data_IF_725599072401
#
_entry.id   IF_725599072401
#
_cell.length_a   1.000
_cell.length_b   1.000
_cell.length_c   1.000
_cell.angle_alpha   90.00
_cell.angle_beta   90.00
_cell.angle_gamma   90.00
#
_symmetry.space_group_name_H-M   'P 1'
#
loop_
_entity.id
_entity.type
_entity.pdbx_description
1 polymer ?
#
# COMPACT_ATOMS: atom_id res chain seq x y z
N UNK A 1 4.84 -8.30 28.29
CA UNK A 1 4.19 -8.07 26.32
C UNK A 1 3.27 -8.51 26.52
N UNK A 2 1.96 -7.64 26.06
CA UNK A 2 1.15 -8.13 25.41
C UNK A 2 0.84 -7.40 24.26
N UNK A 3 0.77 -8.12 23.20
CA UNK A 3 0.84 -7.99 21.71
C UNK A 3 -0.83 -7.31 21.40
N UNK A 4 -0.86 -6.15 21.44
CA UNK A 4 -1.91 -5.28 21.45
C UNK A 4 -2.40 -4.65 20.28
N UNK A 5 -2.36 -5.28 19.26
CA UNK A 5 -2.65 -4.84 17.84
C UNK A 5 -2.68 -6.04 16.63
N UNK A 6 -2.75 -7.11 16.97
CA UNK A 6 -2.44 -7.75 15.50
C UNK A 6 -4.01 -7.41 14.72
N UNK A 7 -3.46 -7.54 13.59
CA UNK A 7 -4.37 -7.10 12.30
C UNK A 7 -5.55 -8.07 12.32
N UNK A 8 -5.32 -9.48 12.86
CA UNK A 8 -6.41 -10.26 13.23
C UNK A 8 -7.68 -9.65 14.15
N UNK A 9 -7.03 -9.76 15.62
CA UNK A 9 -7.92 -8.43 16.27
C UNK A 9 -8.22 -7.32 15.89
N UNK A 10 -7.48 -6.69 14.85
CA UNK A 10 -8.23 -4.98 14.03
C UNK A 10 -9.23 -6.32 12.79
N UNK A 11 -9.33 -7.36 12.67
CA UNK A 11 -10.67 -7.68 11.63
C UNK A 11 -11.68 -8.33 12.61
N UNK A 12 -11.60 -8.40 14.40
CA UNK A 12 -12.60 -8.78 14.95
C UNK A 12 -13.37 -7.59 15.63
N UNK A 13 -12.67 -6.54 15.22
CA UNK A 13 -13.66 -5.43 15.71
C UNK A 13 -13.70 -4.53 14.63
N UNK A 14 -13.52 -4.71 13.25
CA UNK A 14 -13.85 -4.50 12.41
C UNK A 14 -14.08 -4.89 10.96
N UNK A 15 -15.48 -5.90 11.28
CA UNK A 15 -16.04 -6.77 10.32
C UNK A 15 -16.87 -6.21 8.90
N UNK A 16 -16.78 -4.90 8.85
CA UNK A 16 -16.73 -4.09 7.38
C UNK A 16 -15.95 -3.58 7.07
N UNK A 17 -14.44 -3.87 7.39
CA UNK A 17 -12.75 -3.75 6.50
C UNK A 17 -12.35 -5.01 6.61
N UNK A 18 -13.07 -6.34 7.15
CA UNK A 18 -12.25 -7.88 7.17
C UNK A 18 -11.26 -7.88 5.97
N UNK A 19 -12.07 -7.66 4.64
CA UNK A 19 -11.21 -8.49 3.31
C UNK A 19 -9.84 -7.03 3.04
N UNK A 20 -10.40 -6.04 3.56
CA UNK A 20 -8.94 -5.22 2.82
C UNK A 20 -8.28 -5.40 4.24
N UNK A 21 -8.40 -5.70 5.59
CA UNK A 21 -7.59 -6.18 6.37
C UNK A 21 -6.81 -7.88 6.05
N UNK A 22 -7.76 -8.62 5.63
CA UNK A 22 -7.25 -9.51 5.03
C UNK A 22 -5.83 -9.49 4.10
N UNK A 23 -6.54 -8.36 3.05
CA UNK A 23 -5.33 -8.28 1.78
C UNK A 23 -4.48 -7.41 2.40
N UNK A 24 -3.84 -6.90 3.29
CA UNK A 24 -3.07 -5.99 4.31
C UNK A 24 -2.18 -7.36 4.76
N UNK A 25 -2.65 -8.41 5.22
CA UNK A 25 -2.33 -9.20 5.60
C UNK A 25 -1.12 -10.12 4.45
N UNK A 26 -1.76 -10.44 3.09
CA UNK A 26 -1.45 -10.85 2.12
C UNK A 26 0.02 -9.98 1.98
N UNK A 27 -0.10 -8.97 1.68
CA UNK A 27 0.84 -7.69 1.37
C UNK A 27 2.24 -8.12 1.78
N UNK A 28 1.87 -8.29 3.58
CA UNK A 28 2.99 -8.52 4.38
C UNK A 28 3.50 -9.74 4.44
N UNK A 29 2.65 -10.82 3.72
CA UNK A 29 3.28 -12.31 3.79
C UNK A 29 3.94 -12.34 2.02
N UNK A 30 3.48 -11.07 1.40
CA UNK A 30 4.14 -11.69 0.22
C UNK A 30 3.71 -12.55 -0.67
N UNK A 31 2.25 -12.59 -0.58
CA UNK A 31 1.02 -13.30 -1.57
C UNK A 31 0.33 -12.58 -2.21
N UNK A 32 0.03 -11.35 -1.98
CA UNK A 32 -1.12 -10.82 -2.89
C UNK A 32 -0.66 -10.29 -3.99
N UNK A 33 -1.61 -10.32 -5.06
CA UNK A 33 -1.37 -10.13 -6.44
C UNK A 33 -1.81 -9.15 -6.88
N UNK A 34 -0.74 -8.40 -7.54
CA UNK A 34 -0.80 -6.63 -8.22
C UNK A 34 -0.62 -7.71 -9.65
N UNK A 35 -1.36 -6.70 -10.52
CA UNK A 35 -0.86 -6.60 -11.78
C UNK A 35 0.30 -6.77 -12.48
N UNK A 36 1.06 -6.50 -12.06
CA UNK A 36 2.85 -6.99 -12.03
C UNK A 36 3.56 -8.22 -11.87
N UNK A 37 2.84 -8.89 -11.01
CA UNK A 37 2.53 -10.21 -10.68
C UNK A 37 2.34 -11.45 -11.44
N UNK A 38 0.68 -10.44 -11.39
CA UNK A 38 0.06 -11.48 -12.56
C UNK A 38 0.78 -11.56 -14.02
N UNK A 39 1.49 -10.40 -14.45
CA UNK A 39 1.97 -10.43 -16.13
C UNK A 39 2.92 -11.70 -15.98
N UNK A 40 3.75 -10.90 -14.99
CA UNK A 40 5.10 -12.03 -14.70
C UNK A 40 4.85 -12.93 -14.52
N UNK A 41 4.04 -13.74 -14.20
CA UNK A 41 3.01 -15.40 -14.45
C UNK A 41 2.76 -15.68 -15.34
N UNK A 42 2.75 -14.41 -16.23
CA UNK A 42 2.50 -14.80 -17.54
C UNK A 42 0.31 -15.24 -17.94
N UNK A 43 -0.38 -14.58 -16.39
CA UNK A 43 -1.60 -14.95 -16.29
C UNK A 43 -2.36 -13.72 -17.03
N UNK A 44 -1.77 -12.48 -17.20
CA UNK A 44 -2.75 -11.38 -17.82
C UNK A 44 -1.07 -10.79 -18.67
N UNK A 45 -1.77 -10.10 -19.96
CA UNK A 45 -1.11 -9.22 -20.80
C UNK A 45 0.67 -8.87 -20.30
N UNK A 46 1.57 -9.47 -21.16
CA UNK A 46 3.09 -8.98 -20.61
C UNK A 46 3.11 -7.37 -20.52
N UNK A 47 2.27 -6.80 -20.99
CA UNK A 47 1.94 -5.03 -21.09
C UNK A 47 2.44 -4.97 -19.67
N UNK A 48 1.56 -5.33 -18.91
CA UNK A 48 1.22 -4.78 -17.86
C UNK A 48 2.47 -5.28 -16.33
N UNK A 49 3.69 -5.72 -17.20
CA UNK A 49 4.90 -6.26 -16.40
C UNK A 49 5.40 -4.25 -16.42
N UNK A 50 4.83 -3.56 -16.97
CA UNK A 50 5.22 -2.50 -16.96
C UNK A 50 4.56 -1.11 -17.31
N UNK A 51 3.02 -1.56 -17.22
CA UNK A 51 2.32 -0.61 -17.56
C UNK A 51 1.17 -0.71 -16.18
N UNK A 52 0.48 -0.11 -15.57
CA UNK A 52 -0.64 0.38 -14.83
C UNK A 52 -1.53 -0.19 -15.63
N UNK A 53 -3.07 -1.24 -15.12
CA UNK A 53 -3.90 -0.91 -16.30
C UNK A 53 -5.16 -0.17 -15.46
N UNK A 54 -5.11 0.15 -14.04
CA UNK A 54 -5.68 0.94 -13.31
C UNK A 54 -5.57 2.42 -13.52
N UNK A 55 -4.28 2.68 -13.64
CA UNK A 55 -3.89 4.45 -14.29
C UNK A 55 -3.26 4.53 -15.48
N UNK A 56 -3.09 3.50 -16.42
CA UNK A 56 -2.98 3.37 -17.88
C UNK A 56 -1.27 4.22 -17.96
N UNK A 57 -0.57 4.70 -16.72
CA UNK A 57 0.55 5.13 -16.71
C UNK A 57 1.85 4.19 -17.24
N UNK A 58 2.71 4.27 -17.53
CA UNK A 58 3.85 3.22 -18.41
C UNK A 58 4.68 3.33 -16.74
N UNK A 59 3.97 2.74 -15.82
CA UNK A 59 4.41 2.59 -14.39
C UNK A 59 3.93 1.25 -13.84
N UNK A 60 4.31 0.22 -13.92
CA UNK A 60 3.99 -0.97 -13.50
C UNK A 60 2.55 -1.03 -12.22
N UNK A 61 1.78 -1.73 -12.13
CA UNK A 61 1.50 -1.90 -10.33
C UNK A 61 1.74 -2.85 -9.75
N UNK A 62 2.27 -1.80 -8.50
CA UNK A 62 2.94 -2.60 -7.80
C UNK A 62 2.48 -1.96 -6.23
N UNK A 63 2.65 -2.74 -4.74
CA UNK A 63 2.38 -2.60 -3.99
C UNK A 63 2.53 -1.02 -3.62
N UNK A 64 3.68 -0.29 -3.63
CA UNK A 64 4.17 0.89 -4.00
C UNK A 64 3.46 2.08 -4.53
N UNK A 65 3.48 1.41 -6.13
CA UNK A 65 2.08 2.37 -6.67
C UNK A 65 0.93 2.55 -6.27
N UNK A 66 0.00 0.90 -5.80
CA UNK A 66 -1.05 1.42 -5.15
C UNK A 66 -1.22 2.28 -3.84
N UNK A 67 -0.52 1.83 -2.84
CA UNK A 67 -0.74 2.36 -2.20
C UNK A 67 -0.49 4.11 -1.63
N UNK A 68 0.39 4.25 -2.94
CA UNK A 68 1.41 5.84 -2.93
C UNK A 68 0.72 6.64 -3.79
N UNK A 69 1.01 5.90 -5.16
CA UNK A 69 1.30 6.69 -6.48
C UNK A 69 -0.40 7.02 -7.22
N UNK A 70 -0.97 5.94 -7.46
CA UNK A 70 -1.74 5.30 -8.68
C UNK A 70 -3.23 6.47 -8.63
N UNK A 71 -3.21 7.55 -9.58
CA UNK A 71 -4.05 8.45 -9.17
C UNK A 71 -5.45 7.92 -9.35
N UNK A 72 -5.70 6.75 -9.75
CA UNK A 72 -6.98 5.39 -9.52
C UNK A 72 -7.17 5.79 -8.21
N UNK A 73 -6.27 5.66 -7.28
CA UNK A 73 -7.29 5.46 -5.77
C UNK A 73 -6.96 7.04 -5.21
N UNK A 74 -6.83 7.98 -6.22
CA UNK A 74 -6.38 9.45 -5.07
C UNK A 74 -8.09 9.59 -3.97
N UNK A 75 -9.16 9.59 -4.86
CA UNK A 75 -10.11 9.64 -3.96
C UNK A 75 -10.23 9.09 -2.73
N UNK A 76 -9.94 7.42 -3.06
CA UNK A 76 -9.81 6.44 -1.90
C UNK A 76 -8.92 7.17 -0.38
N UNK A 77 -7.74 7.32 -0.89
CA UNK A 77 -6.46 7.80 0.06
C UNK A 77 -6.88 8.48 0.85
N UNK A 78 -7.70 9.72 -0.32
CA UNK A 78 -7.91 11.16 0.70
C UNK A 78 -9.44 10.81 1.39
N UNK A 79 -10.12 9.86 1.19
CA UNK A 79 -11.65 9.55 2.46
C UNK A 79 -11.15 8.53 3.68
N UNK A 80 -9.58 8.03 3.10
CA UNK A 80 -9.78 6.52 4.35
C UNK A 80 -7.94 7.56 4.81
N UNK A 81 -7.92 8.90 4.72
CA UNK A 81 -7.16 9.64 5.56
C UNK A 81 -5.74 9.53 5.81
N UNK A 82 -5.18 7.95 5.20
CA UNK A 82 -3.91 8.06 4.41
C UNK A 82 -2.89 8.71 3.87
N UNK A 83 -2.80 9.91 3.73
CA UNK A 83 -2.88 11.73 3.61
C UNK A 83 -2.78 12.23 4.52
N UNK A 84 -3.64 12.27 6.00
CA UNK A 84 -3.40 13.15 6.65
C UNK A 84 -1.70 12.71 7.77
N UNK A 85 -0.95 11.72 7.30
CA UNK A 85 0.55 12.02 7.37
C UNK A 85 1.05 12.91 6.53
N UNK A 86 1.25 13.91 6.67
CA UNK A 86 1.73 15.02 5.46
C UNK A 86 3.16 15.30 5.76
N UNK A 87 4.01 14.82 6.56
CA UNK A 87 5.24 15.08 6.62
C UNK A 87 5.52 13.85 5.74
N UNK A 88 4.83 12.85 5.22
CA UNK A 88 5.67 11.34 4.44
C UNK A 88 5.23 11.82 2.99
N UNK A 89 3.89 12.61 2.71
CA UNK A 89 3.94 12.75 1.32
C UNK A 89 4.83 13.75 0.47
N UNK A 90 5.26 15.00 1.14
CA UNK A 90 6.17 16.31 0.78
C UNK A 90 7.03 16.14 0.75
N UNK A 91 8.02 14.99 1.15
CA UNK A 91 9.17 14.40 0.91
C UNK A 91 9.36 13.23 -0.06
N UNK A 92 8.27 13.08 -0.65
CA UNK A 92 8.05 12.23 -2.00
C UNK A 92 7.89 12.80 -3.48
N UNK A 93 6.37 14.08 -3.13
CA UNK A 93 6.37 14.64 -4.30
C UNK A 93 7.28 16.18 -4.59
N UNK A 94 8.15 16.27 -3.56
CA UNK A 94 8.90 17.74 -4.00
C UNK A 94 10.72 17.56 -4.55
N UNK A 95 11.03 16.12 -4.68
CA UNK A 95 12.13 15.73 -5.34
C UNK A 95 12.26 14.89 -6.11
N UNK A 96 11.80 15.94 -7.51
CA UNK A 96 11.38 14.84 -8.89
C UNK A 96 13.33 15.14 -9.41
N UNK A 97 14.02 16.14 -8.92
CA UNK A 97 15.55 16.48 -9.34
C UNK A 97 16.71 16.28 -8.31
N UNK A 98 16.67 15.76 -7.51
CA UNK A 98 17.68 14.91 -6.96
C UNK A 98 17.91 14.02 -5.80
N UNK A 99 18.49 12.25 -6.87
CA UNK A 99 18.64 11.33 -6.03
C UNK A 99 17.77 10.20 -5.68
N UNK A 100 17.31 9.76 -6.96
CA UNK A 100 16.74 8.60 -6.90
C UNK A 100 16.34 7.46 -5.87
N UNK A 101 17.92 7.43 -5.15
CA UNK A 101 17.92 6.12 -4.43
C UNK A 101 17.25 6.67 -2.71
N UNK A 102 16.94 8.03 -2.62
CA UNK A 102 16.51 8.44 -1.48
C UNK A 102 15.14 8.71 -1.59
N UNK A 103 14.72 8.77 -3.06
CA UNK A 103 13.25 8.82 -3.12
C UNK A 103 12.65 7.14 -2.60
N UNK A 104 13.25 6.50 -3.37
CA UNK A 104 12.96 4.82 -2.99
C UNK A 104 13.26 4.30 -1.73
N UNK A 105 13.96 4.63 -0.99
CA UNK A 105 13.95 4.55 0.56
C UNK A 105 13.12 4.92 1.26
N UNK A 106 12.49 6.69 0.80
CA UNK A 106 11.17 6.88 1.67
C UNK A 106 10.10 6.28 0.97
N UNK A 107 9.95 5.63 0.26
CA UNK A 107 8.81 5.22 -0.02
C UNK A 107 9.10 3.94 0.69
N UNK A 108 9.66 2.67 0.48
CA UNK A 108 9.77 1.73 1.24
C UNK A 108 9.68 1.61 2.54
N UNK A 109 10.01 2.66 3.43
CA UNK A 109 9.75 3.13 4.68
C UNK A 109 8.61 3.40 4.54
N UNK A 110 7.65 4.15 3.97
CA UNK A 110 6.50 4.92 4.06
C UNK A 110 5.58 3.50 3.66
N UNK A 111 5.71 2.58 2.83
CA UNK A 111 5.15 1.44 2.41
C UNK A 111 5.22 0.52 3.86
N UNK A 112 6.23 0.49 4.57
CA UNK A 112 6.27 -0.75 6.00
C UNK A 112 5.72 0.51 6.98
N UNK A 113 5.48 1.84 7.07
CA UNK A 113 4.38 2.37 7.77
C UNK A 113 3.09 1.88 7.51
N UNK A 114 2.74 1.75 6.60
CA UNK A 114 1.33 1.68 6.23
C UNK A 114 1.17 0.28 6.68
N UNK A 115 1.66 -1.00 6.36
CA UNK A 115 1.74 -2.19 6.69
C UNK A 115 1.99 -2.76 8.51
N UNK A 116 2.21 -1.38 9.03
CA UNK A 116 2.76 -1.71 10.55
C UNK A 116 3.66 -1.75 11.32
N UNK A 117 4.66 -1.75 10.51
CA UNK A 117 6.19 -0.89 10.95
C UNK A 117 7.08 -2.80 11.15
N UNK A 118 6.23 -3.38 10.98
CA UNK A 118 7.04 -5.18 11.25
C UNK A 118 7.64 -5.44 9.94
N UNK A 119 8.15 -4.74 8.84
CA UNK A 119 9.09 -5.25 7.69
C UNK A 119 10.37 -4.60 8.49
N UNK A 120 11.25 -6.04 8.17
CA UNK A 120 12.97 -6.68 8.89
C UNK A 120 13.61 -4.97 8.15
N UNK A 121 13.78 -4.77 6.67
CA UNK A 121 14.01 -3.84 6.08
C UNK A 121 14.24 -2.24 6.58
N UNK A 122 12.72 -1.99 7.30
CA UNK A 122 12.64 -0.70 7.83
C UNK A 122 12.79 -0.17 9.19
N UNK A 123 13.00 -1.44 9.81
CA UNK A 123 12.80 -1.30 11.66
C UNK A 123 13.90 -0.36 11.96
N UNK A 124 15.01 -0.17 11.62
CA UNK A 124 16.31 0.68 12.15
C UNK A 124 15.44 2.44 11.80
N UNK A 125 15.08 2.43 10.62
CA UNK A 125 14.63 3.79 10.00
C UNK A 125 13.32 4.56 10.88
N UNK A 126 12.64 3.17 11.34
CA UNK A 126 11.42 3.87 12.07
C UNK A 126 11.28 4.16 13.32
N UNK A 127 12.49 4.12 14.12
CA UNK A 127 12.80 4.83 15.42
C UNK A 127 13.18 6.45 15.19
N UNK A 128 13.10 6.98 14.20
CA UNK A 128 13.12 8.29 14.41
C UNK A 128 12.64 9.40 13.79
N UNK A 129 11.17 8.72 13.71
CA UNK A 129 9.79 9.43 12.88
C UNK A 129 9.01 9.56 14.32
N UNK A 130 8.93 10.73 14.95
CA UNK A 130 8.11 11.41 15.65
C UNK A 130 6.64 10.95 14.78
N UNK A 131 5.89 10.20 14.72
CA UNK A 131 4.88 10.06 14.26
C UNK A 131 3.35 10.30 14.80
N UNK A 132 2.29 11.42 14.83
CA UNK A 132 1.56 11.54 15.61
C UNK A 132 0.40 10.48 15.85
N UNK A 133 0.40 9.61 14.48
CA UNK A 133 -0.68 8.29 14.39
C UNK A 133 -0.25 6.94 15.06
N UNK A 134 -0.65 6.61 15.81
CA UNK A 134 -0.72 5.47 16.86
C UNK A 134 -0.36 4.29 15.04
N UNK A 135 0.52 3.44 15.21
CA UNK A 135 0.07 2.35 14.60
C UNK A 135 -0.77 1.64 14.12
N UNK A 136 -1.81 1.65 15.38
CA UNK A 136 -3.51 1.10 15.06
C UNK A 136 -3.87 1.56 14.06
N UNK A 137 -4.11 3.08 13.79
CA UNK A 137 -4.95 4.12 13.15
C UNK A 137 -4.02 3.32 11.86
N UNK A 138 -2.95 3.75 11.39
CA UNK A 138 -2.66 3.40 9.87
C UNK A 138 -2.95 1.81 9.33
N UNK A 139 -2.80 0.92 9.99
CA UNK A 139 -3.28 -0.03 9.79
C UNK A 139 -4.56 -0.31 9.62
N UNK A 140 -5.55 0.16 10.47
CA UNK A 140 -7.09 1.14 10.16
C UNK A 140 -7.24 1.16 9.11
N UNK A 141 -6.69 2.52 8.81
CA UNK A 141 -6.90 3.21 7.60
C UNK A 141 -6.63 2.28 5.86
N UNK A 142 -4.83 1.84 6.17
CA UNK A 142 -4.80 0.78 5.01
C UNK A 142 -5.74 0.17 4.94
N UNK A 143 -5.92 -0.45 5.97
CA UNK A 143 -7.42 -1.53 5.82
C UNK A 143 -9.16 -1.02 4.85
N UNK A 144 -8.91 0.53 5.78
CA UNK A 144 -9.92 0.54 4.60
C UNK A 144 -9.79 1.12 3.41
N UNK A 145 -8.57 1.55 2.92
CA UNK A 145 -8.17 1.49 1.65
C UNK A 145 -8.09 0.58 0.75
N UNK A 146 -7.57 -0.91 1.13
CA UNK A 146 -7.74 -1.94 0.60
C UNK A 146 -8.70 -2.43 0.15
N UNK A 147 -9.68 -1.98 1.42
CA UNK A 147 -11.08 -2.59 1.34
C UNK A 147 -11.68 -1.99 0.22
N UNK A 148 -11.74 -0.77 -0.02
CA UNK A 148 -12.36 -0.04 -0.87
C UNK A 148 -11.75 0.28 -3.22
N UNK A 149 -10.73 -0.32 -2.54
CA UNK A 149 -10.50 -0.68 -3.57
C UNK A 149 -10.64 -2.33 -4.33
N UNK A 150 -10.53 -3.00 -3.46
CA UNK A 150 -10.63 -4.30 -3.91
C UNK A 150 -11.75 -5.11 -4.99
N UNK A 151 -13.07 -4.57 -4.93
CA UNK A 151 -13.99 -4.64 -6.03
C UNK A 151 -13.29 -4.42 -7.47
N UNK A 152 -12.90 -2.85 -7.05
CA UNK A 152 -12.45 -2.81 -8.78
C UNK A 152 -11.43 -3.26 -9.39
N UNK A 153 -10.10 -3.38 -8.22
CA UNK A 153 -8.80 -4.23 -8.68
C UNK A 153 -9.45 -5.30 -9.14
N UNK A 154 -10.17 -6.26 -8.53
CA UNK A 154 -10.39 -7.09 -8.67
C UNK A 154 -10.99 -7.69 -10.31
N UNK A 155 -11.97 -7.13 -10.39
CA UNK A 155 -12.83 -7.28 -11.65
C UNK A 155 -12.51 -6.93 -13.23
N UNK A 156 -11.33 -5.49 -12.95
CA UNK A 156 -10.70 -5.69 -13.89
C UNK A 156 -9.20 -6.43 -14.12
N UNK A 157 -8.74 -7.40 -12.79
CA UNK A 157 -7.63 -8.09 -13.34
C UNK A 157 -8.58 -9.31 -13.80
N UNK A 158 -9.34 -9.46 -14.11
CA UNK A 158 -9.99 -11.06 -14.01
C UNK A 158 -10.85 -10.36 -15.46
N UNK A 159 -11.48 -9.19 -15.94
CA UNK A 159 -11.07 -8.94 -17.44
C UNK A 159 -10.22 -8.86 -18.28
N UNK A 160 -8.34 -8.38 -17.60
CA UNK A 160 -7.42 -9.30 -18.52
C UNK A 160 -6.49 -10.84 -18.38
N UNK A 161 -7.37 -11.31 -17.54
CA UNK A 161 -7.22 -12.86 -17.77
C UNK A 161 -7.63 -13.42 -18.71
#
# INVERSE_FOLDING_TARGET
MRNTGSWMDLQMRHPDIKLGLQDMGKIRMGCYWTAQRLAKAGIIPKMYIERCPFCNKNTPETIEHMLIECFRWNSIRHETTIFNIPRLYRTVTIDQSTNNQALNQGRNIMVGKLLGGESKETRSLLAQSRDRYSPYMKELETGRFMNGIRVVQTLILDILN
#
